data_IF_592294120870
#
_entry.id   IF_592294120870
#
_cell.length_a   1.000
_cell.length_b   1.000
_cell.length_c   1.000
_cell.angle_alpha   90.00
_cell.angle_beta   90.00
_cell.angle_gamma   90.00
#
_symmetry.space_group_name_H-M   'P 1'
#
loop_
_entity.id
_entity.type
_entity.pdbx_description
1 polymer ?
#
# COMPACT_ATOMS: atom_id res chain seq x y z
N UNK A 1 -19.98 -16.25 -15.91
CA UNK A 1 -20.88 -16.93 -14.87
C UNK A 1 -19.73 -18.20 -13.95
N UNK A 2 -19.23 -19.08 -14.51
CA UNK A 2 -18.02 -19.86 -14.08
C UNK A 2 -16.96 -19.41 -13.53
N UNK A 3 -16.34 -18.38 -14.16
CA UNK A 3 -15.35 -17.34 -13.64
C UNK A 3 -15.60 -16.91 -12.19
N UNK A 4 -16.62 -16.23 -12.48
CA UNK A 4 -17.38 -15.56 -10.57
C UNK A 4 -17.65 -16.64 -9.81
N UNK A 5 -17.42 -17.67 -10.23
CA UNK A 5 -18.17 -19.45 -8.95
C UNK A 5 -16.86 -19.71 -8.37
N UNK A 6 -15.99 -19.21 -9.47
CA UNK A 6 -14.00 -20.14 -9.54
C UNK A 6 -13.17 -18.85 -8.48
N UNK A 7 -13.63 -17.86 -8.85
CA UNK A 7 -12.72 -16.57 -8.33
C UNK A 7 -13.56 -16.48 -6.66
N UNK A 8 -14.94 -16.78 -6.46
CA UNK A 8 -15.37 -16.73 -5.26
C UNK A 8 -15.06 -17.88 -4.53
N UNK A 9 -14.89 -18.83 -4.94
CA UNK A 9 -14.25 -20.09 -4.15
C UNK A 9 -12.66 -20.39 -3.84
N UNK A 10 -11.73 -19.72 -4.75
CA UNK A 10 -10.28 -19.27 -4.66
C UNK A 10 -10.07 -18.19 -3.10
N UNK A 11 -11.11 -17.24 -3.40
CA UNK A 11 -10.82 -16.12 -2.22
C UNK A 11 -10.62 -14.94 -3.37
N UNK A 12 -10.99 -13.75 -2.95
CA UNK A 12 -10.06 -12.71 -3.87
C UNK A 12 -8.95 -11.72 -2.85
N UNK A 13 -7.61 -12.27 -3.27
CA UNK A 13 -6.70 -11.48 -2.71
C UNK A 13 -6.77 -10.01 -2.73
N UNK A 14 -6.54 -9.57 -0.97
CA UNK A 14 -7.12 -8.32 -0.70
C UNK A 14 -5.87 -6.98 -0.81
N UNK A 15 -5.23 -7.34 -1.97
CA UNK A 15 -4.56 -6.26 -2.26
C UNK A 15 -4.89 -4.72 -2.27
N UNK A 16 -4.01 -3.93 -1.27
CA UNK A 16 -3.97 -2.85 -1.56
C UNK A 16 -4.20 -1.97 -2.90
N UNK A 17 -4.90 -1.33 -4.07
CA UNK A 17 -5.26 -0.86 -4.85
C UNK A 17 -4.57 0.40 -5.03
N UNK A 18 -4.14 0.53 -6.85
CA UNK A 18 -3.28 1.45 -7.44
C UNK A 18 -3.46 2.78 -6.50
N UNK A 19 -4.80 2.98 -6.33
CA UNK A 19 -5.25 4.47 -5.52
C UNK A 19 -4.40 4.94 -4.54
N UNK A 20 -3.93 4.02 -3.72
CA UNK A 20 -2.88 3.65 -2.73
C UNK A 20 -1.85 4.61 -3.10
N UNK A 21 -0.72 3.79 -3.83
CA UNK A 21 0.09 4.14 -4.52
C UNK A 21 0.32 5.56 -5.16
N UNK A 22 -0.74 5.99 -6.15
CA UNK A 22 -1.01 7.12 -6.92
C UNK A 22 -1.12 6.08 -8.64
N UNK A 23 -2.17 6.65 -8.75
CA UNK A 23 -2.96 6.38 -10.08
C UNK A 23 -2.15 5.92 -11.26
N UNK A 24 -1.93 7.59 -11.87
CA UNK A 24 -0.99 8.19 -12.67
C UNK A 24 -0.03 8.34 -12.32
N UNK A 25 0.75 8.18 -11.04
CA UNK A 25 1.78 8.66 -10.59
C UNK A 25 2.06 7.68 -9.07
N UNK A 26 2.66 6.64 -9.55
CA UNK A 26 3.11 5.40 -8.01
C UNK A 26 3.94 6.39 -7.50
N UNK A 27 4.40 6.78 -6.40
CA UNK A 27 5.03 7.72 -6.11
C UNK A 27 4.97 7.41 -4.72
N UNK A 28 3.98 7.24 -4.05
CA UNK A 28 3.49 7.62 -2.78
C UNK A 28 4.11 6.86 -1.60
N UNK A 29 4.77 4.87 -2.06
CA UNK A 29 5.14 4.29 -1.21
C UNK A 29 6.48 4.67 -1.26
N UNK A 30 7.19 4.95 -2.30
CA UNK A 30 8.60 5.69 -2.34
C UNK A 30 9.05 6.17 -1.86
N UNK A 31 8.24 7.47 -1.38
CA UNK A 31 8.28 8.53 -0.64
C UNK A 31 8.18 8.46 0.41
N UNK A 32 7.49 7.68 1.06
CA UNK A 32 7.48 7.00 2.56
C UNK A 32 8.27 5.97 2.74
N UNK A 33 9.26 5.39 1.80
CA UNK A 33 10.31 4.49 2.24
C UNK A 33 11.38 5.53 2.67
N UNK A 34 11.55 6.45 1.77
CA UNK A 34 12.54 7.42 2.23
C UNK A 34 12.18 8.36 3.44
N UNK A 35 11.03 8.32 3.80
CA UNK A 35 10.66 9.27 4.90
C UNK A 35 11.21 8.30 6.22
N UNK A 36 10.65 7.21 6.16
CA UNK A 36 11.43 5.88 7.17
C UNK A 36 12.64 6.20 7.40
N UNK A 37 13.34 5.95 6.21
CA UNK A 37 15.01 5.90 6.00
C UNK A 37 15.42 7.37 6.37
N UNK A 38 14.89 7.97 6.80
CA UNK A 38 15.35 9.81 6.86
C UNK A 38 15.66 10.18 6.31
N UNK A 39 15.60 9.99 5.20
CA UNK A 39 16.36 10.94 3.80
C UNK A 39 15.20 11.42 3.22
N UNK A 40 15.33 13.09 4.19
CA UNK A 40 14.00 14.10 3.88
C UNK A 40 14.53 14.48 2.03
N UNK A 41 15.83 14.99 1.90
CA UNK A 41 15.81 15.47 0.79
C UNK A 41 15.44 13.91 -0.48
N UNK A 42 16.34 13.20 -0.65
CA UNK A 42 15.85 11.85 -1.28
C UNK A 42 14.06 11.88 -1.38
N UNK A 43 13.32 12.00 -0.60
CA UNK A 43 12.38 11.75 -0.18
C UNK A 43 11.63 13.17 -0.84
N UNK A 44 11.74 14.71 -0.49
CA UNK A 44 11.27 15.98 -1.43
C UNK A 44 11.58 15.65 -3.29
N UNK A 45 12.70 14.98 -3.01
CA UNK A 45 13.09 15.26 -4.62
C UNK A 45 12.24 14.59 -5.39
N UNK A 46 12.13 12.88 -4.75
CA UNK A 46 11.00 11.87 -5.13
C UNK A 46 10.05 12.63 -5.85
N UNK A 47 9.34 13.56 -4.28
CA UNK A 47 7.93 13.66 -4.16
C UNK A 47 7.57 14.92 -5.43
N UNK A 48 8.97 15.56 -5.81
CA UNK A 48 8.88 17.07 -6.56
C UNK A 48 9.03 16.68 -8.02
N UNK A 49 9.85 15.58 -8.45
CA UNK A 49 10.60 15.68 -9.35
C UNK A 49 11.31 14.55 -10.63
N UNK A 50 10.11 13.24 -9.44
CA UNK A 50 9.91 12.25 -10.13
C UNK A 50 8.90 11.75 -11.30
N UNK A 51 9.16 11.60 -12.35
CA UNK A 51 8.33 11.90 -13.55
C UNK A 51 7.41 10.24 -13.92
N UNK A 52 6.64 10.56 -14.64
CA UNK A 52 6.27 9.12 -14.69
C UNK A 52 5.32 9.57 -16.39
N UNK A 53 5.47 8.14 -17.28
CA UNK A 53 4.94 8.28 -18.74
C UNK A 53 3.60 8.70 -18.91
N UNK A 54 2.71 8.48 -17.85
CA UNK A 54 1.21 8.80 -17.52
C UNK A 54 1.09 10.24 -17.20
N UNK A 55 2.05 11.68 -17.13
CA UNK A 55 1.95 12.45 -17.32
C UNK A 55 1.60 12.97 -18.09
N UNK A 56 1.49 15.00 -18.26
CA UNK A 56 1.31 15.58 -19.50
C UNK A 56 3.10 15.80 -19.14
N UNK A 57 3.09 16.15 -21.03
CA UNK A 57 5.12 16.15 -21.43
C UNK A 57 5.47 17.47 -20.91
N UNK A 58 4.63 18.57 -20.40
CA UNK A 58 4.89 19.89 -19.35
C UNK A 58 5.11 19.30 -18.03
N UNK A 59 4.36 18.38 -17.48
CA UNK A 59 4.60 17.74 -16.18
C UNK A 59 6.22 16.85 -16.29
N UNK A 60 6.23 16.06 -16.74
CA UNK A 60 7.66 15.45 -17.38
C UNK A 60 8.81 16.29 -17.54
N UNK A 61 8.89 17.58 -18.23
CA UNK A 61 9.48 18.06 -17.89
C UNK A 61 10.39 18.86 -17.17
N UNK A 62 9.19 19.43 -16.23
CA UNK A 62 9.50 20.30 -14.88
C UNK A 62 10.42 19.28 -14.24
N UNK A 63 9.46 17.98 -13.97
CA UNK A 63 9.91 16.68 -12.76
C UNK A 63 11.15 16.43 -13.15
N UNK A 64 11.79 16.42 -14.40
CA UNK A 64 13.14 15.98 -14.97
C UNK A 64 13.81 17.06 -14.65
N UNK A 65 13.91 18.67 -15.10
CA UNK A 65 14.55 19.77 -14.82
C UNK A 65 15.18 19.92 -13.44
N UNK A 66 13.62 19.63 -12.66
CA UNK A 66 14.01 19.48 -11.11
C UNK A 66 15.16 18.41 -10.51
N UNK A 67 14.70 17.34 -10.82
CA UNK A 67 15.70 16.36 -10.75
C UNK A 67 16.94 16.70 -10.95
N UNK A 68 17.36 17.11 -12.20
CA UNK A 68 18.95 17.33 -12.39
C UNK A 68 19.35 18.60 -12.31
N UNK A 69 18.54 19.59 -11.58
CA UNK A 69 19.05 20.89 -11.15
C UNK A 69 19.35 21.44 -9.79
N UNK A 70 18.15 20.60 -9.11
CA UNK A 70 17.63 20.52 -7.76
C UNK A 70 17.49 22.65 -7.77
N UNK A 71 16.73 23.11 -9.17
CA UNK A 71 16.72 24.27 -8.81
C UNK A 71 14.84 24.81 -8.51
N UNK A 72 14.94 24.51 -7.02
CA UNK A 72 13.46 25.15 -6.39
C UNK A 72 13.09 26.29 -7.46
N UNK A 73 13.83 27.27 -7.46
CA UNK A 73 12.79 28.39 -8.04
C UNK A 73 12.39 28.31 -9.47
N UNK A 74 13.50 27.73 -10.46
CA UNK A 74 12.96 27.36 -11.94
C UNK A 74 11.53 25.93 -11.62
N UNK A 75 11.96 25.06 -11.16
CA UNK A 75 10.49 24.47 -10.70
C UNK A 75 9.26 25.14 -10.25
N UNK A 76 9.74 26.16 -9.46
CA UNK A 76 8.31 26.57 -9.44
C UNK A 76 7.66 27.63 -10.46
N UNK A 77 8.35 28.22 -11.07
CA UNK A 77 7.98 28.74 -11.98
C UNK A 77 7.34 27.51 -13.43
N UNK A 78 8.08 26.74 -13.47
CA UNK A 78 7.92 25.47 -14.84
C UNK A 78 6.47 24.28 -14.38
N UNK A 79 6.46 23.94 -13.00
CA UNK A 79 5.47 22.66 -12.71
C UNK A 79 4.08 23.76 -13.42
N UNK A 80 3.24 22.80 -13.60
CA UNK A 80 1.86 23.47 -13.66
C UNK A 80 1.08 23.78 -12.59
N UNK A 81 0.42 24.80 -12.29
CA UNK A 81 -0.33 25.55 -11.46
C UNK A 81 -1.35 24.53 -10.81
N UNK A 82 -1.82 23.54 -11.01
CA UNK A 82 -2.62 22.28 -10.38
C UNK A 82 -1.72 21.44 -9.74
N UNK A 83 -0.69 21.66 -9.57
CA UNK A 83 0.35 20.77 -8.82
C UNK A 83 0.79 21.87 -7.60
N UNK A 84 -0.09 21.70 -6.62
CA UNK A 84 0.22 22.65 -5.64
C UNK A 84 0.62 21.72 -4.21
N UNK A 85 0.81 20.88 -4.22
CA UNK A 85 1.80 20.15 -3.39
C UNK A 85 2.85 19.85 -3.94
N UNK A 86 3.65 20.09 -4.66
CA UNK A 86 5.08 20.24 -5.39
C UNK A 86 5.30 21.61 -5.71
N UNK A 87 4.45 22.67 -5.58
CA UNK A 87 4.57 23.90 -5.96
C UNK A 87 4.97 24.72 -4.73
N UNK A 88 4.26 24.02 -3.49
CA UNK A 88 4.18 24.34 -2.25
C UNK A 88 5.42 24.35 -1.24
N UNK A 89 5.86 22.72 -1.86
CA UNK A 89 7.89 22.13 -1.13
C UNK A 89 8.55 23.66 -1.92
N UNK A 90 8.04 22.98 -3.82
CA UNK A 90 9.24 24.32 -4.59
C UNK A 90 9.74 25.14 -3.86
N UNK A 91 8.37 26.33 -3.15
CA UNK A 91 8.30 26.97 -2.68
C UNK A 91 9.03 27.82 -1.36
N UNK A 92 8.73 26.61 -0.49
CA UNK A 92 9.56 26.59 0.37
C UNK A 92 11.23 26.40 0.27
N UNK A 93 11.36 25.40 -0.29
CA UNK A 93 12.82 25.30 -0.23
C UNK A 93 13.45 27.06 -1.00
N UNK A 94 12.47 27.73 -1.83
CA UNK A 94 13.12 29.02 -2.82
C UNK A 94 13.17 30.17 -1.35
N UNK A 95 12.80 29.70 -0.01
CA UNK A 95 12.72 30.29 0.60
C UNK A 95 13.87 29.94 2.01
N UNK A 96 13.97 28.84 1.90
CA UNK A 96 15.06 27.95 2.67
C UNK A 96 16.05 26.90 1.98
N UNK A 97 16.51 27.18 1.10
CA UNK A 97 17.14 26.56 0.58
C UNK A 97 18.23 24.96 1.33
N UNK A 98 17.60 24.21 0.84
CA UNK A 98 18.59 23.00 1.15
C UNK A 98 17.23 22.33 2.54
N UNK A 99 16.22 23.08 2.67
CA UNK A 99 15.46 22.63 3.71
C UNK A 99 14.04 21.13 3.44
N UNK A 100 14.91 20.11 3.32
CA UNK A 100 14.06 19.30 2.58
C UNK A 100 12.82 18.66 3.75
N UNK A 101 12.76 18.61 4.92
CA UNK A 101 12.32 18.77 6.13
C UNK A 101 11.22 19.14 5.76
N UNK A 102 11.62 20.63 6.21
CA UNK A 102 10.52 21.33 6.10
C UNK A 102 9.34 21.45 4.81
N UNK A 103 10.12 21.28 3.57
CA UNK A 103 9.36 21.25 2.60
C UNK A 103 8.53 20.13 2.39
N UNK A 104 8.46 19.02 2.86
CA UNK A 104 7.66 17.63 3.07
C UNK A 104 6.70 18.00 4.24
N UNK A 105 7.13 19.20 5.34
CA UNK A 105 5.97 19.70 6.40
C UNK A 105 5.25 20.49 5.69
N UNK A 106 5.83 21.36 4.77
CA UNK A 106 4.67 22.10 4.09
C UNK A 106 3.43 21.69 2.87
N UNK A 107 3.75 19.98 3.38
CA UNK A 107 2.12 19.44 3.00
C UNK A 107 1.18 18.88 3.91
N UNK A 108 -0.09 18.70 3.17
CA UNK A 108 -1.02 18.59 4.61
C UNK A 108 -0.63 17.43 5.67
N UNK A 109 -0.81 16.99 6.93
CA UNK A 109 -0.47 16.45 7.41
C UNK A 109 -1.11 15.01 7.58
N UNK A 110 -2.50 15.19 6.77
CA UNK A 110 -2.76 13.60 6.52
C UNK A 110 -2.04 13.48 5.19
N UNK A 111 -1.62 14.19 4.61
CA UNK A 111 -0.98 13.55 3.17
C UNK A 111 -0.02 13.14 3.64
N UNK A 112 1.05 13.47 4.13
CA UNK A 112 2.30 13.29 5.15
C UNK A 112 2.32 11.47 5.28
N UNK A 113 1.24 11.42 6.42
CA UNK A 113 0.91 10.59 7.42
C UNK A 113 0.88 8.96 5.92
N UNK A 114 0.00 9.73 4.92
CA UNK A 114 -0.88 8.80 3.91
C UNK A 114 1.01 8.23 3.05
N UNK A 115 2.01 8.92 3.14
CA UNK A 115 3.00 8.67 2.46
C UNK A 115 3.97 7.46 3.09
N UNK A 116 3.64 7.53 4.27
CA UNK A 116 4.59 6.12 5.23
C UNK A 116 3.67 5.42 5.18
N UNK A 117 2.50 5.52 5.50
CA UNK A 117 0.95 4.16 5.39
C UNK A 117 1.02 3.37 4.38
N UNK A 118 1.57 4.14 2.83
CA UNK A 118 1.64 3.77 1.79
C UNK A 118 2.80 2.51 1.03
N UNK A 119 3.70 3.00 2.27
CA UNK A 119 4.76 2.23 2.31
C UNK A 119 4.43 0.52 3.12
N UNK A 120 4.32 0.90 4.16
CA UNK A 120 2.90 -0.17 4.89
C UNK A 120 2.22 -1.29 3.97
N UNK A 121 1.30 -0.29 2.96
CA UNK A 121 1.06 -1.06 1.83
C UNK A 121 0.99 -1.81 0.82
N UNK A 122 2.31 -1.10 0.89
CA UNK A 122 3.60 -1.46 -0.25
C UNK A 122 4.18 -3.08 0.58
N UNK A 123 4.27 -3.09 0.98
CA UNK A 123 4.77 -4.34 2.38
C UNK A 123 4.25 -5.60 2.47
N UNK A 124 2.93 -4.86 2.88
CA UNK A 124 1.51 -6.01 2.60
C UNK A 124 1.18 -6.89 1.37
N UNK A 125 1.41 -5.71 0.47
CA UNK A 125 1.35 -6.43 -1.20
C UNK A 125 2.43 -7.47 -1.39
N UNK A 126 3.39 -6.92 -0.92
CA UNK A 126 4.83 -7.93 -1.49
C UNK A 126 4.31 -9.18 -0.52
N UNK A 127 4.41 -8.92 0.70
CA UNK A 127 4.30 -10.49 1.75
C UNK A 127 3.02 -11.53 1.16
N UNK A 128 1.89 -10.55 0.84
CA UNK A 128 0.50 -11.12 0.11
C UNK A 128 1.46 -12.08 -1.28
N UNK A 129 2.24 -11.38 -2.09
CA UNK A 129 2.48 -11.89 -3.41
C UNK A 129 3.72 -12.98 -3.71
N UNK A 130 4.31 -13.40 -2.00
CA UNK A 130 5.12 -13.86 -1.56
C UNK A 130 4.67 -15.08 -1.35
N UNK A 131 3.17 -14.81 -0.36
CA UNK A 131 2.40 -16.20 0.01
C UNK A 131 2.13 -17.26 -1.15
N UNK A 132 1.78 -16.44 -2.15
CA UNK A 132 0.90 -16.55 -3.54
C UNK A 132 1.69 -16.97 -4.47
N UNK A 133 3.08 -16.96 -4.49
CA UNK A 133 4.70 -17.37 -5.12
C UNK A 133 4.82 -18.60 -4.27
N UNK A 134 4.88 -19.10 -3.58
CA UNK A 134 5.55 -19.74 -2.24
C UNK A 134 4.15 -21.32 -2.55
N UNK A 135 3.27 -20.95 -3.21
CA UNK A 135 2.49 -21.98 -3.40
C UNK A 135 1.28 -21.81 -1.79
N UNK A 136 1.28 -21.11 -0.71
CA UNK A 136 0.88 -21.16 0.31
C UNK A 136 -0.88 -20.69 -0.24
N UNK A 137 -1.52 -21.62 0.57
CA UNK A 137 -3.27 -21.27 0.72
C UNK A 137 -3.57 -19.93 0.74
N UNK A 138 -5.00 -19.27 0.03
CA UNK A 138 -5.24 -18.16 0.91
C UNK A 138 -6.74 -18.43 1.70
N UNK A 139 -7.13 -19.49 1.39
CA UNK A 139 -8.34 -20.33 2.37
C UNK A 139 -7.95 -21.19 3.72
N UNK A 140 -6.64 -22.07 3.64
CA UNK A 140 -6.68 -22.91 4.17
C UNK A 140 -5.06 -22.26 5.21
N UNK A 141 -5.76 -22.50 6.48
CA UNK A 141 -4.15 -21.67 7.32
C UNK A 141 -3.08 -22.62 7.18
N UNK A 142 -2.09 -22.33 7.52
CA UNK A 142 -0.56 -22.62 8.04
C UNK A 142 -0.48 -22.49 9.62
N UNK A 143 0.46 -23.02 10.38
CA UNK A 143 1.12 -23.12 11.59
C UNK A 143 1.61 -21.35 11.51
N UNK A 144 1.45 -20.75 12.51
CA UNK A 144 2.00 -19.70 12.55
C UNK A 144 1.48 -18.72 11.37
N UNK A 145 0.15 -18.76 10.64
CA UNK A 145 -0.74 -17.65 10.91
C UNK A 145 -1.36 -16.76 11.58
N UNK A 146 -1.56 -15.80 11.19
CA UNK A 146 -2.23 -14.91 12.07
C UNK A 146 -4.00 -15.01 11.71
N UNK A 147 -4.78 -14.90 12.61
CA UNK A 147 -5.99 -14.95 12.02
C UNK A 147 -7.03 -13.67 13.06
N UNK A 148 -7.50 -13.05 11.97
CA UNK A 148 -8.10 -11.60 12.66
C UNK A 148 -9.74 -12.16 12.54
N UNK A 149 -10.41 -11.99 13.45
CA UNK A 149 -12.01 -12.29 13.81
C UNK A 149 -12.79 -11.07 13.43
N UNK A 150 -13.97 -10.99 13.21
CA UNK A 150 -14.94 -10.49 12.93
C UNK A 150 -15.21 -9.47 13.96
N UNK A 151 -15.15 -9.66 15.20
CA UNK A 151 -14.96 -8.83 16.42
C UNK A 151 -14.07 -8.11 16.41
N UNK A 152 -12.65 -8.46 16.03
CA UNK A 152 -11.74 -8.03 16.12
C UNK A 152 -10.50 -8.23 17.16
N UNK A 153 -11.24 -9.19 17.28
CA UNK A 153 -9.95 -10.71 18.17
C UNK A 153 -8.77 -11.57 17.08
N UNK A 154 -7.77 -11.16 17.40
CA UNK A 154 -7.03 -12.09 16.95
C UNK A 154 -6.22 -13.25 17.70
N UNK A 155 -6.09 -13.95 16.86
CA UNK A 155 -5.05 -15.91 17.57
C UNK A 155 -3.95 -16.06 16.52
N UNK A 156 -3.42 -17.01 16.99
CA UNK A 156 -2.29 -17.41 15.77
C UNK A 156 -2.55 -18.66 15.53
N UNK A 157 -2.45 -19.52 14.65
CA UNK A 157 -2.66 -21.15 13.99
C UNK A 157 -1.61 -21.69 14.86
N UNK A 158 -2.08 -22.96 15.12
CA UNK A 158 -0.67 -23.85 15.74
C UNK A 158 -1.25 -25.07 15.70
N UNK A 159 -0.77 -25.62 15.93
CA UNK A 159 -0.54 -27.46 15.50
C UNK A 159 -2.06 -27.67 16.21
N UNK A 160 -2.30 -27.30 17.84
CA UNK A 160 -3.20 -27.70 18.83
C UNK A 160 -4.69 -27.10 18.22
N UNK A 161 -4.23 -25.60 17.61
CA UNK A 161 -5.79 -25.50 17.01
C UNK A 161 -6.47 -25.88 15.84
N UNK A 162 -5.46 -25.62 14.71
CA UNK A 162 -5.30 -26.40 13.53
C UNK A 162 -6.07 -26.40 13.09
N UNK A 163 -7.28 -27.48 13.36
CA UNK A 163 -8.38 -27.66 12.87
C UNK A 163 -10.00 -26.84 13.64
N UNK A 164 -9.84 -26.36 14.39
CA UNK A 164 -10.80 -25.05 14.92
C UNK A 164 -10.05 -23.89 14.15
N UNK A 165 -9.60 -23.32 13.85
CA UNK A 165 -8.58 -22.04 13.47
C UNK A 165 -9.57 -22.60 11.79
N UNK A 166 -9.29 -23.87 10.68
CA UNK A 166 -9.81 -23.92 9.76
C UNK A 166 -11.44 -23.74 9.64
N UNK A 167 -11.85 -24.65 10.87
CA UNK A 167 -13.52 -24.57 10.57
C UNK A 167 -14.26 -23.49 11.07
N UNK A 168 -13.45 -22.30 11.72
CA UNK A 168 -13.65 -20.81 11.97
C UNK A 168 -13.53 -20.11 10.31
N UNK A 169 -12.42 -20.15 9.59
CA UNK A 169 -12.29 -19.36 8.25
C UNK A 169 -13.01 -19.57 7.46
N UNK A 170 -13.51 -21.32 7.30
CA UNK A 170 -14.73 -22.15 6.60
C UNK A 170 -15.92 -21.19 7.12
N UNK A 171 -16.60 -21.02 8.07
CA UNK A 171 -17.85 -20.31 8.58
C UNK A 171 -17.86 -19.07 8.46
N UNK A 172 -16.64 -18.44 8.01
CA UNK A 172 -16.70 -17.19 7.94
C UNK A 172 -16.45 -16.42 9.60
N UNK A 173 -16.24 -16.65 9.83
CA UNK A 173 -15.59 -15.99 11.42
C UNK A 173 -14.87 -15.35 11.74
N UNK A 174 -13.27 -16.07 11.00
CA UNK A 174 -11.55 -15.36 11.32
C UNK A 174 -11.55 -15.31 10.04
N UNK A 175 -10.55 -14.56 8.89
CA UNK A 175 -9.90 -14.53 8.34
C UNK A 175 -8.23 -14.36 8.40
N UNK A 176 -7.20 -15.43 7.30
CA UNK A 176 -5.89 -15.52 7.59
C UNK A 176 -5.61 -13.90 7.67
N UNK A 177 -4.71 -13.36 7.98
CA UNK A 177 -4.18 -11.99 8.23
C UNK A 177 -2.67 -11.98 8.19
N UNK A 178 -2.12 -11.06 7.52
CA UNK A 178 -0.72 -10.84 7.37
C UNK A 178 -0.59 -9.49 8.53
N UNK A 179 0.50 -9.56 9.38
CA UNK A 179 0.82 -8.36 9.85
C UNK A 179 1.53 -7.14 9.42
N UNK A 180 1.26 -6.54 9.23
CA UNK A 180 2.07 -5.04 8.67
C UNK A 180 2.19 -4.20 9.88
N UNK A 181 4.08 -4.43 9.64
CA UNK A 181 4.98 -3.90 10.31
C UNK A 181 4.68 -1.96 10.56
N UNK A 182 4.74 -1.68 11.57
CA UNK A 182 5.18 -0.04 12.66
C UNK A 182 5.98 -0.38 13.78
N UNK A 183 5.94 0.70 14.65
CA UNK A 183 7.02 1.13 15.28
C UNK A 183 6.70 0.17 16.79
N UNK A 184 6.02 -1.11 16.47
CA UNK A 184 6.45 -2.36 16.95
C UNK A 184 7.17 -3.84 16.46
N UNK A 185 8.38 -4.52 17.78
CA UNK A 185 9.03 -5.72 16.84
C UNK A 185 7.82 -6.13 15.95
N UNK A 186 8.25 -7.09 14.70
CA UNK A 186 7.95 -7.89 14.64
C UNK A 186 8.49 -9.46 15.23
N UNK A 187 7.48 -10.29 15.58
CA UNK A 187 7.74 -11.49 16.37
C UNK A 187 7.32 -12.19 15.76
N UNK A 188 8.24 -13.18 14.75
CA UNK A 188 8.11 -14.17 13.53
C UNK A 188 6.95 -15.47 14.57
N UNK A 189 5.85 -15.91 14.16
CA UNK A 189 5.51 -16.88 14.08
C UNK A 189 5.30 -17.61 13.63
N UNK A 190 5.58 -17.31 12.22
CA UNK A 190 5.39 -18.79 11.78
C UNK A 190 6.07 -18.07 9.96
N UNK A 191 5.82 -18.36 8.62
CA UNK A 191 6.23 -18.30 7.58
C UNK A 191 6.31 -16.82 6.97
N UNK A 192 5.17 -16.40 7.42
CA UNK A 192 4.65 -15.17 6.82
C UNK A 192 4.84 -14.05 7.69
N UNK A 193 5.34 -14.33 8.87
CA UNK A 193 6.14 -13.18 9.36
C UNK A 193 7.60 -13.09 9.49
N UNK A 194 8.27 -14.46 9.11
CA UNK A 194 9.58 -14.11 8.31
C UNK A 194 9.86 -13.48 7.16
N UNK A 195 8.86 -13.59 6.07
CA UNK A 195 8.89 -13.41 5.01
C UNK A 195 8.42 -11.46 5.10
N UNK A 196 7.91 -10.80 5.84
CA UNK A 196 7.69 -9.71 6.23
C UNK A 196 9.44 -8.88 7.09
N UNK A 197 9.76 -10.13 7.51
CA UNK A 197 11.38 -9.70 8.57
C UNK A 197 11.92 -9.66 7.23
N UNK A 198 12.22 -10.29 6.00
CA UNK A 198 12.83 -10.20 4.87
C UNK A 198 12.88 -9.24 4.55
N UNK A 199 11.32 -9.17 3.59
CA UNK A 199 10.93 -7.61 2.95
C UNK A 199 11.52 -6.53 3.78
N UNK A 200 11.38 -6.26 4.94
CA UNK A 200 11.69 -5.20 5.95
C UNK A 200 13.23 -5.20 5.93
N UNK A 201 13.76 -6.39 5.96
CA UNK A 201 15.68 -6.15 5.96
C UNK A 201 15.55 -5.74 4.40
N UNK A 202 15.12 -6.21 3.67
CA UNK A 202 15.98 -5.74 2.12
C UNK A 202 15.45 -4.57 1.92
N UNK A 203 14.67 -3.55 2.43
CA UNK A 203 14.04 -2.31 2.13
C UNK A 203 14.98 -1.16 3.39
N UNK A 204 15.52 -1.94 4.14
CA UNK A 204 16.69 -1.63 5.22
C UNK A 204 15.71 -0.71 6.55
N UNK A 205 14.56 -1.22 6.35
CA UNK A 205 13.71 -0.69 7.58
C UNK A 205 13.32 -1.25 8.82
N UNK A 206 13.34 -1.08 9.79
CA UNK A 206 13.32 -1.49 11.21
C UNK A 206 12.26 -1.07 12.46
N UNK A 207 11.49 -1.79 13.25
CA UNK A 207 11.12 -0.67 14.19
C UNK A 207 11.15 0.79 14.34
N UNK A 208 12.28 1.05 14.40
CA UNK A 208 13.07 2.45 15.26
C UNK A 208 12.84 3.37 13.74
N UNK A 209 12.39 3.18 12.43
CA UNK A 209 12.42 3.64 11.83
C UNK A 209 11.00 4.24 11.70
N UNK A 210 9.79 3.22 12.06
CA UNK A 210 8.63 3.88 12.16
C UNK A 210 8.62 4.91 13.20
N UNK A 211 9.09 4.99 14.50
CA UNK A 211 9.45 5.34 15.43
C UNK A 211 9.76 6.93 14.97
N UNK A 212 11.17 7.28 14.28
CA UNK A 212 11.46 8.35 13.64
C UNK A 212 10.65 8.85 12.91
N UNK A 213 10.10 8.27 11.76
CA UNK A 213 8.99 9.08 11.02
C UNK A 213 7.55 9.35 11.70
N UNK A 214 7.00 8.56 13.00
CA UNK A 214 5.81 9.03 13.65
C UNK A 214 6.57 10.26 14.43
N UNK A 215 7.28 10.33 14.84
CA UNK A 215 8.24 11.90 14.97
C UNK A 215 8.04 13.23 13.91
N UNK A 216 8.43 12.21 13.12
CA UNK A 216 8.73 13.82 11.95
C UNK A 216 7.35 13.80 11.22
N UNK A 217 6.07 12.70 11.00
CA UNK A 217 5.08 13.32 10.90
C UNK A 217 3.85 13.60 11.92
N UNK A 218 4.28 13.60 13.17
CA UNK A 218 3.60 13.56 14.47
C UNK A 218 2.29 12.46 14.37
N UNK A 219 2.56 11.49 13.90
CA UNK A 219 1.52 10.91 13.67
C UNK A 219 1.62 9.14 14.34
N UNK A 220 1.19 8.60 14.55
CA UNK A 220 1.70 6.99 15.41
C UNK A 220 1.47 6.00 13.93
N UNK A 221 2.39 5.37 13.58
CA UNK A 221 2.35 4.29 12.77
C UNK A 221 2.31 3.38 13.67
N UNK A 222 1.31 2.74 14.22
CA UNK A 222 1.42 1.20 14.91
C UNK A 222 1.43 -0.14 13.83
N UNK A 223 1.87 -1.31 14.25
CA UNK A 223 1.39 -2.61 13.63
C UNK A 223 -0.14 -3.16 13.43
N UNK A 224 -0.74 -3.61 12.76
CA UNK A 224 -1.80 -3.41 12.38
C UNK A 224 -2.09 -5.21 11.40
N UNK A 225 -2.82 -6.00 11.79
CA UNK A 225 -3.83 -7.04 10.60
C UNK A 225 -4.70 -6.79 9.66
N UNK A 226 -4.08 -7.47 8.44
CA UNK A 226 -5.22 -7.06 7.55
C UNK A 226 -5.58 -8.58 6.58
N UNK A 227 -6.33 -8.90 6.94
CA UNK A 227 -7.07 -10.08 6.07
C UNK A 227 -6.36 -10.14 4.68
N UNK A 228 -5.80 -11.36 4.70
CA UNK A 228 -5.18 -11.32 2.94
C UNK A 228 -5.87 -12.07 1.64
N UNK A 229 -7.19 -12.03 2.35
CA UNK A 229 -8.69 -12.17 1.43
C UNK A 229 -10.01 -11.04 1.54
N UNK A 230 -10.37 -10.69 0.71
CA UNK A 230 -11.68 -9.98 1.03
C UNK A 230 -12.86 -11.20 0.56
N UNK A 231 -14.40 -10.80 1.17
CA UNK A 231 -15.21 -11.51 1.06
C UNK A 231 -16.34 -10.15 0.33
N UNK A 232 -17.10 -10.36 -0.18
CA UNK A 232 -18.04 -9.76 -0.51
C UNK A 232 -18.69 -10.66 -1.12
N UNK A 233 -20.40 -10.38 -1.12
CA UNK A 233 -21.52 -10.86 -2.03
C UNK A 233 -21.66 -10.15 -3.49
N UNK A 234 -21.07 -10.66 -4.00
CA UNK A 234 -20.79 -10.38 -5.65
C UNK A 234 -21.82 -11.05 -6.14
N UNK A 235 -22.82 -9.92 -7.20
CA UNK A 235 -23.65 -9.67 -8.52
C UNK A 235 -22.90 -9.75 -9.51
N UNK A 236 -23.22 -10.90 -10.95
CA UNK A 236 -23.06 -10.44 -11.92
C UNK A 236 -23.85 -10.63 -12.91
N UNK A 237 -24.22 -9.89 -13.80
CA UNK A 237 -25.32 -9.53 -14.94
C UNK A 237 -24.39 -8.62 -16.57
N UNK A 238 -24.76 -10.43 -17.37
CA UNK A 238 -24.23 -10.10 -18.63
C UNK A 238 -25.13 -9.49 -19.37
N UNK A 239 -24.90 -8.67 -20.15
CA UNK A 239 -25.88 -7.94 -21.02
C UNK A 239 -25.05 -7.56 -22.62
N UNK A 240 -24.71 -8.90 -23.60
CA UNK A 240 -24.31 -8.36 -25.02
C UNK A 240 -22.81 -8.32 -24.61
N UNK A 241 -21.66 -7.72 -24.62
CA UNK A 241 -20.10 -7.46 -24.70
C UNK A 241 -20.24 -7.06 -23.38
N UNK A 242 -20.91 -6.77 -22.70
CA UNK A 242 -20.71 -5.76 -21.17
C UNK A 242 -21.19 -6.82 -20.47
N UNK A 243 -20.41 -6.83 -18.84
CA UNK A 243 -20.07 -7.63 -17.61
C UNK A 243 -20.16 -6.16 -16.61
N UNK A 244 -22.04 -6.48 -15.79
CA UNK A 244 -22.02 -5.35 -14.51
C UNK A 244 -21.68 -6.00 -13.24
N UNK A 245 -21.35 -5.56 -12.53
CA UNK A 245 -20.57 -6.13 -11.40
C UNK A 245 -21.03 -5.41 -10.26
N UNK A 246 -21.44 -6.23 -9.49
CA UNK A 246 -22.85 -5.23 -8.44
C UNK A 246 -21.58 -6.32 -6.90
N UNK A 247 -21.16 -5.21 -6.07
CA UNK A 247 -20.80 -5.96 -4.70
C UNK A 247 -21.22 -4.51 -3.46
N UNK A 248 -20.67 -4.78 -2.38
CA UNK A 248 -20.50 -4.30 -1.22
C UNK A 248 -18.70 -4.45 -0.54
N UNK A 249 -18.58 -3.59 -0.27
CA UNK A 249 -17.00 -3.75 0.34
C UNK A 249 -17.13 -3.01 1.92
N UNK A 250 -16.47 -3.24 2.63
CA UNK A 250 -16.28 -2.53 4.06
C UNK A 250 -14.74 -1.43 3.60
N UNK A 251 -14.94 -0.74 4.07
CA UNK A 251 -13.58 0.08 4.23
C UNK A 251 -12.41 -0.14 4.46
N UNK A 252 -11.29 0.49 3.64
CA UNK A 252 -10.14 0.00 3.33
C UNK A 252 -9.82 -1.31 2.28
N UNK A 253 -11.02 -1.41 1.82
CA UNK A 253 -11.10 -2.51 0.42
C UNK A 253 -11.23 -1.80 -0.94
N UNK A 254 -10.53 -2.25 -2.02
CA UNK A 254 -10.58 -1.47 -3.37
C UNK A 254 -11.40 -2.03 -4.59
N UNK A 255 -12.38 -1.68 -4.86
CA UNK A 255 -13.42 -1.96 -6.11
C UNK A 255 -12.67 -2.61 -7.05
N UNK A 256 -11.59 -1.61 -7.63
CA UNK A 256 -10.47 -1.91 -8.48
C UNK A 256 -9.62 -3.50 -8.40
N UNK A 257 -9.30 -3.13 -7.43
CA UNK A 257 -8.68 -5.16 -6.69
C UNK A 257 -9.56 -6.43 -6.77
N UNK A 258 -10.50 -5.62 -6.63
CA UNK A 258 -12.18 -6.84 -7.38
C UNK A 258 -12.34 -6.82 -8.68
N UNK A 259 -12.81 -5.94 -9.55
CA UNK A 259 -12.71 -5.79 -10.44
C UNK A 259 -11.41 -6.40 -11.25
N UNK A 260 -10.44 -6.10 -11.13
CA UNK A 260 -9.00 -7.25 -11.44
C UNK A 260 -8.92 -8.29 -11.53
N UNK A 261 -9.51 -9.00 -10.68
CA UNK A 261 -9.41 -10.38 -10.54
C UNK A 261 -10.00 -10.85 -11.03
N UNK A 262 -11.87 -10.38 -11.86
CA UNK A 262 -12.31 -10.60 -12.71
C UNK A 262 -12.12 -10.36 -14.06
N UNK A 263 -11.37 -9.28 -14.61
CA UNK A 263 -10.64 -8.50 -15.63
C UNK A 263 -9.54 -9.50 -15.96
N UNK A 264 -8.94 -10.14 -14.65
CA UNK A 264 -7.49 -10.34 -15.37
C UNK A 264 -6.37 -9.07 -16.07
N UNK A 265 -7.01 -8.17 -16.72
CA UNK A 265 -6.11 -7.10 -17.00
C UNK A 265 -4.86 -6.42 -16.95
N UNK A 266 -4.23 -6.12 -17.50
CA UNK A 266 -3.26 -4.91 -16.77
C UNK A 266 -4.01 -3.54 -15.68
N UNK A 267 -3.35 -3.41 -14.78
CA UNK A 267 -3.70 -2.21 -14.15
C UNK A 267 -4.26 -1.06 -14.91
N UNK A 268 -3.03 -0.63 -15.68
CA UNK A 268 -3.03 0.37 -16.08
C UNK A 268 -3.83 0.44 -17.17
N UNK A 269 -4.77 -1.08 -17.15
CA UNK A 269 -6.17 -0.41 -18.39
C UNK A 269 -7.58 -0.05 -17.98
N UNK A 270 -7.34 -0.11 -16.80
CA UNK A 270 -8.84 -0.08 -15.94
C UNK A 270 -8.54 1.54 -15.45
N UNK A 271 -7.72 2.22 -16.24
CA UNK A 271 -7.91 3.21 -15.36
C UNK A 271 -8.16 4.71 -16.59
#
# INVERSE_FOLDING_TARGET
MQAVTEVAAAGIPNYYGLQRFGVVRPVTHIVGEKILNGDYEAAAVTYIGRAYPLETEEAQGARTHFTETRDARAALAELPVQMTYERAMANHLVANPGDYAGALRALPPKLLSLLVSAFQSYLFNCALSCRIDEGMSLTEPEVGDHLLFQDGREDIVTTRNMRAALLQIRRGRCRIAIFIPGSGPVVPHGRMDEIMQELMQKEGIDAGDFERASRFVEMKFDGVLRPITLSTDLQAEVSGESVRLGFTLPPGHYATTVCREYMKADPYVMI
#
